data_IF_432668827030
#
_entry.id   IF_432668827030
#
_cell.length_a   1.000
_cell.length_b   1.000
_cell.length_c   1.000
_cell.angle_alpha   90.00
_cell.angle_beta   90.00
_cell.angle_gamma   90.00
#
_symmetry.space_group_name_H-M   'P 1'
#
loop_
_entity.id
_entity.type
_entity.pdbx_description
1 polymer ?
#
# COMPACT_ATOMS: atom_id res chain seq x y z
N UNK A 1 -36.21 41.65 -56.68
CA UNK A 1 -34.80 42.61 -55.60
C UNK A 1 -33.97 41.98 -55.96
N UNK A 2 -33.27 42.47 -56.46
CA UNK A 2 -32.15 43.53 -56.32
C UNK A 2 -31.55 43.58 -55.00
N UNK A 3 -30.10 43.71 -54.87
CA UNK A 3 -28.79 44.60 -55.51
C UNK A 3 -27.46 43.07 -55.61
N UNK A 4 -26.66 43.22 -56.45
CA UNK A 4 -25.10 42.88 -56.67
C UNK A 4 -24.64 43.78 -55.33
N UNK A 5 -23.47 43.13 -54.77
CA UNK A 5 -22.26 44.18 -54.79
C UNK A 5 -21.48 42.75 -54.65
N UNK A 6 -20.50 43.38 -55.69
CA UNK A 6 -18.23 42.49 -55.67
C UNK A 6 -18.42 43.32 -55.16
N UNK A 7 -16.97 42.63 -54.23
CA UNK A 7 -15.62 42.95 -53.65
C UNK A 7 -14.81 41.97 -53.33
N UNK A 8 -14.23 41.90 -54.63
CA UNK A 8 -12.76 41.84 -55.16
C UNK A 8 -11.58 41.47 -53.68
N UNK A 9 -11.28 40.41 -54.46
CA UNK A 9 -9.79 39.86 -53.72
C UNK A 9 -8.88 40.81 -53.19
N UNK A 10 -8.09 40.92 -52.35
CA UNK A 10 -6.56 41.32 -51.88
C UNK A 10 -5.60 40.20 -51.48
N UNK A 11 -5.17 39.49 -52.21
CA UNK A 11 -3.83 38.61 -51.65
C UNK A 11 -2.99 38.86 -50.95
N UNK A 12 -2.47 38.98 -49.63
CA UNK A 12 -1.62 39.32 -49.07
C UNK A 12 -1.10 38.34 -48.34
N UNK A 13 -0.04 37.89 -48.72
CA UNK A 13 1.02 37.04 -48.58
C UNK A 13 1.93 37.84 -47.15
N UNK A 14 1.47 36.89 -45.71
CA UNK A 14 2.10 36.74 -44.73
C UNK A 14 2.72 35.59 -44.45
N UNK A 15 3.96 35.08 -44.77
CA UNK A 15 5.21 34.38 -43.86
C UNK A 15 4.98 34.82 -42.77
N UNK A 16 4.71 33.89 -41.76
CA UNK A 16 5.07 34.15 -40.55
C UNK A 16 4.88 32.93 -40.35
N UNK A 17 6.23 31.45 -40.39
CA UNK A 17 5.92 30.26 -39.64
C UNK A 17 5.61 30.55 -38.37
N UNK A 18 4.93 29.47 -37.85
CA UNK A 18 5.26 29.02 -36.22
C UNK A 18 6.86 28.24 -36.06
N UNK A 19 7.52 29.01 -35.36
CA UNK A 19 8.28 28.14 -35.21
C UNK A 19 8.02 26.80 -34.36
N UNK A 20 9.31 25.68 -34.88
CA UNK A 20 9.30 24.82 -34.35
C UNK A 20 9.65 24.86 -33.45
N UNK A 21 8.91 25.03 -32.08
CA UNK A 21 9.05 25.22 -30.70
C UNK A 21 9.48 23.64 -30.76
N UNK A 22 10.83 23.71 -30.32
CA UNK A 22 11.03 22.50 -30.46
C UNK A 22 10.59 21.80 -29.28
N UNK A 23 9.61 21.01 -29.56
CA UNK A 23 8.80 20.13 -28.32
C UNK A 23 10.45 19.40 -27.65
N UNK A 24 10.81 20.25 -26.91
CA UNK A 24 11.40 19.63 -25.38
C UNK A 24 10.66 18.24 -25.35
N UNK A 25 11.55 17.03 -25.75
CA UNK A 25 10.63 15.82 -25.32
C UNK A 25 10.59 16.06 -23.72
N UNK A 26 9.64 16.33 -23.35
CA UNK A 26 9.25 16.20 -21.81
C UNK A 26 9.59 15.14 -21.32
N UNK A 27 10.20 14.57 -20.50
CA UNK A 27 10.60 13.27 -20.01
C UNK A 27 9.03 12.35 -20.08
N UNK A 28 8.52 11.34 -20.81
CA UNK A 28 7.99 10.36 -20.82
C UNK A 28 8.27 9.48 -19.40
N UNK A 29 7.89 10.06 -18.47
CA UNK A 29 8.12 9.53 -17.36
C UNK A 29 7.47 7.98 -17.96
N UNK A 30 8.50 7.00 -17.72
CA UNK A 30 8.13 5.69 -17.64
C UNK A 30 7.92 5.03 -16.49
N UNK A 31 6.29 4.38 -16.73
CA UNK A 31 5.82 4.68 -15.69
C UNK A 31 6.57 3.88 -14.06
N UNK A 32 6.27 4.64 -13.32
CA UNK A 32 7.40 4.06 -11.73
C UNK A 32 6.90 2.88 -11.82
N UNK A 33 8.00 2.24 -12.01
CA UNK A 33 7.99 0.70 -11.65
C UNK A 33 8.12 0.66 -10.30
N UNK A 34 6.89 0.04 -9.66
CA UNK A 34 6.81 -0.22 -8.14
C UNK A 34 7.66 -1.00 -7.85
N UNK A 35 8.50 0.20 -6.65
CA UNK A 35 10.08 -0.33 -6.07
C UNK A 35 9.95 -1.94 -5.79
N UNK A 36 10.42 -2.59 -5.47
CA UNK A 36 10.76 -3.56 -4.96
C UNK A 36 10.92 -3.74 -3.21
N UNK A 37 10.27 -4.46 -2.71
CA UNK A 37 10.40 -4.14 -0.96
C UNK A 37 11.79 -4.41 -0.66
N UNK A 38 12.12 -3.90 0.69
CA UNK A 38 13.17 -4.51 0.99
C UNK A 38 13.36 -6.05 1.41
N UNK A 39 14.65 -7.02 1.68
CA UNK A 39 14.11 -7.52 1.88
C UNK A 39 14.44 -8.25 3.10
N UNK A 40 14.56 -7.08 4.13
CA UNK A 40 14.60 -6.51 5.60
C UNK A 40 14.47 -5.35 6.44
N UNK A 41 13.52 -5.15 7.09
CA UNK A 41 13.00 -4.51 8.09
C UNK A 41 13.38 -4.46 9.04
N UNK A 42 14.29 -3.43 10.16
CA UNK A 42 14.03 -3.12 11.61
C UNK A 42 14.86 -4.26 12.17
N UNK A 43 15.96 -5.12 11.13
CA UNK A 43 16.65 -6.18 11.59
C UNK A 43 15.88 -7.71 11.50
N UNK A 44 14.78 -7.82 10.79
CA UNK A 44 14.05 -8.99 10.73
C UNK A 44 13.82 -8.91 9.00
N UNK A 45 14.11 -10.33 8.65
CA UNK A 45 13.86 -10.64 7.76
C UNK A 45 12.66 -10.94 7.27
N UNK A 46 12.02 -10.45 6.76
CA UNK A 46 10.89 -10.27 5.51
C UNK A 46 10.31 -11.33 4.73
N UNK A 47 11.63 -12.61 4.14
CA UNK A 47 11.40 -13.66 3.78
C UNK A 47 10.94 -14.90 4.91
N UNK A 48 11.02 -14.55 6.03
CA UNK A 48 10.24 -15.33 7.30
C UNK A 48 9.38 -15.44 7.90
N UNK A 49 8.41 -16.33 8.90
CA UNK A 49 7.44 -15.74 9.22
C UNK A 49 7.25 -14.69 10.29
N UNK A 50 6.65 -13.82 9.80
CA UNK A 50 6.12 -12.29 10.79
C UNK A 50 4.74 -12.70 11.37
N UNK A 51 4.91 -12.43 12.47
CA UNK A 51 3.28 -11.65 13.01
C UNK A 51 3.21 -10.65 13.52
N UNK A 52 2.07 -9.73 13.02
CA UNK A 52 1.35 -8.37 13.83
C UNK A 52 0.03 -8.53 14.10
N UNK A 53 0.28 -7.80 15.55
CA UNK A 53 -0.98 -7.89 16.51
C UNK A 53 -1.08 -6.26 17.03
N UNK A 54 -2.46 -6.29 16.59
CA UNK A 54 -3.42 -5.26 16.88
C UNK A 54 -3.36 -4.77 18.68
N UNK A 55 -3.34 -3.40 19.14
CA UNK A 55 -3.50 -3.41 20.39
C UNK A 55 -4.99 -2.88 21.04
N UNK A 56 -6.27 -2.28 20.48
CA UNK A 56 -7.27 -2.19 20.32
C UNK A 56 -8.17 -1.51 19.19
N UNK A 57 -9.18 -1.89 18.81
CA UNK A 57 -9.93 -3.36 18.69
C UNK A 57 -8.45 -4.45 18.22
N UNK A 58 -8.73 -5.74 19.41
CA UNK A 58 -7.84 -6.56 18.62
C UNK A 58 -7.46 -6.77 17.26
N UNK A 59 -7.03 -7.13 16.82
CA UNK A 59 -6.35 -7.81 15.36
C UNK A 59 -5.02 -8.65 15.44
N UNK A 60 -4.85 -9.68 14.51
CA UNK A 60 -3.84 -10.25 13.91
C UNK A 60 -3.27 -10.30 12.76
N UNK A 61 -2.38 -10.70 11.69
CA UNK A 61 -2.22 -10.73 10.81
C UNK A 61 -0.77 -11.54 11.15
N UNK A 62 -0.55 -12.50 10.08
CA UNK A 62 0.29 -13.78 10.47
C UNK A 62 0.39 -13.84 8.79
N UNK A 63 1.71 -13.57 8.52
CA UNK A 63 2.47 -13.44 6.75
C UNK A 63 3.20 -15.16 7.33
N UNK A 64 3.20 -16.12 6.22
CA UNK A 64 4.11 -17.34 6.01
C UNK A 64 3.97 -17.71 4.63
N UNK A 65 4.94 -16.97 4.05
CA UNK A 65 5.38 -18.03 2.51
C UNK A 65 4.40 -17.16 2.00
N UNK A 66 4.35 -15.81 2.10
CA UNK A 66 3.47 -15.00 0.95
C UNK A 66 1.91 -15.10 1.07
N UNK A 67 1.30 -15.64 2.46
CA UNK A 67 0.12 -16.00 2.33
C UNK A 67 -0.01 -15.45 4.31
N UNK A 68 -1.27 -14.32 3.61
CA UNK A 68 -1.60 -13.74 5.43
C UNK A 68 -2.32 -14.79 5.91
N UNK A 69 -2.57 -14.65 7.00
CA UNK A 69 -3.85 -15.29 7.57
C UNK A 69 -4.27 -13.85 8.82
N UNK A 70 -5.22 -13.42 8.73
CA UNK A 70 -5.83 -12.28 9.05
C UNK A 70 -7.30 -12.76 10.23
N UNK A 71 -7.18 -12.53 11.24
CA UNK A 71 -8.33 -12.59 12.83
C UNK A 71 -8.49 -10.91 13.22
N UNK A 72 -9.97 -10.59 13.29
CA UNK A 72 -10.60 -10.15 13.76
C UNK A 72 -10.79 -10.49 15.11
N UNK A 73 -10.30 -10.65 16.12
CA UNK A 73 -9.87 -10.45 17.84
C UNK A 73 -11.15 -9.70 18.52
N UNK A 74 -11.14 -8.69 18.41
CA UNK A 74 -12.17 -6.91 19.14
C UNK A 74 -12.85 -6.43 18.37
N UNK A 75 -13.73 -7.49 17.49
CA UNK A 75 -14.90 -7.07 16.31
C UNK A 75 -13.95 -5.81 15.80
N UNK A 76 -13.27 -5.50 15.01
CA UNK A 76 -12.66 -4.25 14.37
C UNK A 76 -13.29 -4.05 13.37
N UNK A 77 -13.86 -5.34 12.29
CA UNK A 77 -14.56 -5.51 11.11
C UNK A 77 -16.20 -5.58 11.37
N UNK A 78 -16.40 -5.77 12.95
CA UNK A 78 -17.88 -6.39 12.56
C UNK A 78 -17.94 -7.87 12.49
N UNK A 79 -16.89 -8.81 12.43
CA UNK A 79 -17.34 -9.93 12.18
C UNK A 79 -15.58 -11.21 12.74
N UNK A 80 -16.34 -11.02 14.25
CA UNK A 80 -15.24 -11.83 15.04
C UNK A 80 -15.51 -13.32 15.01
N UNK A 81 -14.09 -13.75 14.69
CA UNK A 81 -13.65 -15.21 14.83
C UNK A 81 -13.14 -16.05 13.53
N UNK A 82 -13.75 -16.16 12.41
CA UNK A 82 -12.82 -16.75 11.21
C UNK A 82 -11.86 -16.19 10.54
N UNK A 83 -11.38 -17.17 10.90
CA UNK A 83 -9.65 -16.74 10.41
C UNK A 83 -9.79 -16.60 8.76
N UNK A 84 -9.36 -15.35 8.34
CA UNK A 84 -9.68 -15.16 6.69
C UNK A 84 -7.92 -15.20 6.16
N UNK A 85 -7.91 -16.31 5.17
CA UNK A 85 -6.41 -16.34 4.52
C UNK A 85 -6.56 -15.20 2.75
N UNK A 86 -5.36 -14.56 2.68
CA UNK A 86 -5.02 -14.20 1.20
C UNK A 86 -3.79 -14.47 0.92
N UNK A 87 -2.94 -14.10 -0.36
CA UNK A 87 -2.00 -13.34 -0.74
C UNK A 87 -1.48 -12.28 0.20
N UNK A 88 -0.68 -12.08 0.16
CA UNK A 88 0.34 -11.18 1.02
C UNK A 88 1.47 -10.54 0.16
N UNK A 89 1.10 -9.26 -1.15
CA UNK A 89 2.59 -8.98 -1.71
C UNK A 89 2.47 -7.60 -1.56
N UNK A 90 4.15 -7.81 -0.97
CA UNK A 90 5.17 -7.04 -0.51
C UNK A 90 5.42 -5.64 -1.60
N UNK A 91 5.04 -4.39 -0.99
CA UNK A 91 5.77 -3.52 -1.89
C UNK A 91 6.56 -2.17 -1.12
N UNK A 92 7.54 -1.88 -1.21
CA UNK A 92 7.78 -0.44 -0.65
C UNK A 92 6.91 0.53 -0.13
N UNK A 93 7.27 1.15 0.88
CA UNK A 93 6.28 1.98 1.17
C UNK A 93 7.04 3.00 1.92
N UNK A 94 7.79 4.04 1.76
CA UNK A 94 8.04 4.88 2.24
C UNK A 94 9.46 5.14 2.97
N UNK A 95 9.82 4.67 4.32
CA UNK A 95 10.35 4.12 5.00
C UNK A 95 10.05 2.31 5.57
N UNK A 96 8.92 1.57 5.08
CA UNK A 96 8.78 0.91 5.49
C UNK A 96 8.44 -0.27 3.96
N UNK A 97 7.64 -0.86 4.59
CA UNK A 97 6.67 -1.93 3.58
C UNK A 97 5.26 -2.25 3.57
N UNK A 98 4.23 -2.50 2.64
CA UNK A 98 3.17 -2.18 2.66
C UNK A 98 3.01 -3.95 2.10
N UNK A 99 2.14 -4.41 2.82
CA UNK A 99 1.43 -5.47 2.19
C UNK A 99 0.23 -5.26 1.79
N UNK A 100 -0.26 -5.60 -0.01
CA UNK A 100 -1.47 -5.71 0.00
C UNK A 100 -1.92 -7.01 0.16
N UNK A 101 -2.93 -7.23 1.13
CA UNK A 101 -3.62 -8.34 1.12
C UNK A 101 -4.84 -8.72 0.89
N UNK A 102 -5.36 -9.72 0.06
CA UNK A 102 -7.03 -9.89 -0.98
C UNK A 102 -7.37 -11.16 -0.28
N UNK A 103 -7.93 -11.02 0.56
CA UNK A 103 -8.50 -12.14 2.01
C UNK A 103 -9.35 -12.98 0.65
N UNK A 104 -9.59 -14.40 1.19
CA UNK A 104 -10.60 -15.17 0.25
C UNK A 104 -12.46 -14.90 -0.15
N UNK A 105 -12.83 -13.81 0.64
CA UNK A 105 -13.88 -13.39 0.33
C UNK A 105 -13.82 -12.15 -0.57
N UNK A 106 -12.83 -11.69 -0.69
CA UNK A 106 -12.35 -10.61 -1.93
C UNK A 106 -12.05 -9.06 -0.82
N UNK A 107 -12.02 -9.29 0.24
CA UNK A 107 -11.79 -8.36 1.73
C UNK A 107 -10.50 -7.69 0.99
N UNK A 108 -10.22 -6.03 0.32
CA UNK A 108 -8.87 -5.78 0.62
C UNK A 108 -8.31 -4.93 2.06
N UNK A 109 -7.15 -5.40 2.15
CA UNK A 109 -6.50 -5.54 3.54
C UNK A 109 -4.86 -4.95 3.42
N UNK A 110 -4.78 -3.51 3.95
CA UNK A 110 -3.16 -3.20 3.51
C UNK A 110 -2.81 -3.24 4.64
N UNK A 111 -1.84 -3.70 5.35
CA UNK A 111 -0.68 -3.52 6.49
C UNK A 111 0.32 -3.06 6.25
N UNK A 112 0.48 -2.02 7.03
CA UNK A 112 1.75 -1.15 6.55
C UNK A 112 2.99 -1.31 8.01
N UNK A 113 4.03 -1.64 7.74
CA UNK A 113 5.33 -2.30 8.69
C UNK A 113 6.05 -1.28 8.95
N UNK A 114 6.34 -0.05 9.47
CA UNK A 114 7.77 0.83 9.62
C UNK A 114 8.92 0.46 10.68
N UNK A 115 10.15 0.43 10.26
CA UNK A 115 10.98 0.18 11.56
C UNK A 115 11.00 1.12 12.63
N UNK A 116 11.22 0.49 13.78
CA UNK A 116 10.95 0.83 14.97
C UNK A 116 10.18 0.29 16.53
N UNK A 117 11.20 0.45 17.60
CA UNK A 117 10.49 0.13 18.58
C UNK A 117 9.17 0.62 18.88
N UNK A 118 8.61 -0.46 18.91
CA UNK A 118 6.61 -0.67 19.42
C UNK A 118 6.53 -1.39 20.86
N UNK A 119 6.07 -0.48 21.76
CA UNK A 119 5.52 -1.42 22.69
C UNK A 119 4.29 -2.41 22.88
N UNK A 120 4.24 -3.20 22.85
CA UNK A 120 3.74 -4.32 22.36
C UNK A 120 2.83 -4.26 23.70
N UNK A 121 1.41 -4.48 23.83
CA UNK A 121 0.35 -4.17 25.16
C UNK A 121 1.02 -5.03 26.42
N UNK A 122 2.31 -5.90 26.50
CA UNK A 122 2.56 -6.45 28.00
C UNK A 122 4.18 -5.29 27.93
N UNK A 123 5.15 -5.85 28.74
CA UNK A 123 6.40 -5.89 28.90
C UNK A 123 7.57 -5.73 27.71
N UNK A 124 6.77 -6.29 26.33
CA UNK A 124 7.44 -6.32 25.53
C UNK A 124 7.78 -5.89 24.42
N UNK A 125 8.76 -5.05 23.81
CA UNK A 125 9.24 -4.13 22.42
C UNK A 125 9.20 -4.49 21.78
N UNK A 126 8.57 -4.63 20.31
CA UNK A 126 8.77 -5.45 19.21
C UNK A 126 9.40 -4.39 18.29
N UNK A 127 10.25 -4.95 17.29
CA UNK A 127 11.09 -4.34 16.45
C UNK A 127 10.43 -3.26 15.51
N UNK A 128 9.08 -3.52 14.73
CA UNK A 128 8.21 -3.15 14.01
C UNK A 128 6.90 -2.04 14.34
N UNK A 129 6.52 -1.50 13.69
CA UNK A 129 5.51 -0.88 14.51
C UNK A 129 4.61 -1.23 13.20
N UNK A 130 3.13 -1.50 13.21
CA UNK A 130 2.35 -1.95 12.40
C UNK A 130 1.19 -0.88 11.97
N UNK A 131 0.51 -0.38 11.00
CA UNK A 131 -0.65 -0.39 10.87
C UNK A 131 -1.43 -0.81 9.93
N UNK A 132 -2.77 -1.51 10.14
CA UNK A 132 -3.57 -2.12 9.34
C UNK A 132 -4.42 -1.46 8.97
N UNK A 133 -5.11 -1.17 7.53
CA UNK A 133 -6.11 -0.42 7.20
C UNK A 133 -6.90 -1.48 7.04
N UNK A 134 -8.26 -1.44 6.86
CA UNK A 134 -9.52 -2.37 6.41
C UNK A 134 -10.82 -0.82 6.20
N UNK A 135 -10.84 -1.09 4.86
CA UNK A 135 -11.79 -0.09 4.26
C UNK A 135 -11.02 1.48 4.55
N UNK A 136 -12.45 2.18 5.80
CA UNK A 136 -12.02 3.68 5.89
C UNK A 136 -11.22 3.44 7.44
N UNK A 137 -10.86 2.64 7.59
CA UNK A 137 -10.82 2.30 8.79
C UNK A 137 -9.20 1.88 9.22
N UNK A 138 -8.44 2.38 10.44
CA UNK A 138 -6.82 1.92 10.46
C UNK A 138 -6.20 2.22 11.97
N UNK A 139 -6.12 0.99 12.12
CA UNK A 139 -5.59 0.47 13.60
C UNK A 139 -4.33 0.36 13.56
N UNK A 140 -2.94 1.03 14.81
CA UNK A 140 -2.16 0.78 14.86
C UNK A 140 -1.73 -0.60 15.79
N UNK A 141 -0.34 -0.89 15.68
CA UNK A 141 -0.56 -2.67 15.92
C UNK A 141 1.63 -2.79 16.18
N UNK A 142 1.77 -3.66 16.83
CA UNK A 142 3.53 -3.91 16.57
C UNK A 142 3.07 -5.16 16.05
N UNK A 143 4.52 -5.17 15.63
CA UNK A 143 4.94 -6.16 14.54
C UNK A 143 6.37 -6.90 14.69
N UNK A 144 6.49 -8.18 14.50
CA UNK A 144 8.00 -8.93 14.68
C UNK A 144 8.10 -10.07 13.92
N UNK A 145 8.91 -11.03 14.04
CA UNK A 145 9.11 -12.27 13.81
C UNK A 145 8.17 -12.60 14.79
N UNK A 146 7.64 -14.06 13.92
CA UNK A 146 6.53 -14.87 14.43
C UNK A 146 7.23 -15.39 15.61
N UNK A 147 8.47 -16.03 15.80
CA UNK A 147 9.29 -16.36 16.74
C UNK A 147 9.63 -15.37 17.86
N UNK A 148 9.05 -13.99 17.97
CA UNK A 148 9.38 -13.32 19.12
C UNK A 148 8.21 -13.29 19.73
N UNK A 149 7.11 -14.05 19.24
CA UNK A 149 5.68 -14.36 20.06
C UNK A 149 5.85 -15.66 20.68
N UNK A 150 5.04 -15.67 22.03
CA UNK A 150 4.82 -17.05 22.50
C UNK A 150 3.51 -17.58 21.87
N UNK A 151 4.35 -19.16 21.66
CA UNK A 151 3.21 -19.60 20.64
C UNK A 151 1.82 -19.48 21.42
N UNK A 152 0.82 -19.52 20.46
CA UNK A 152 -0.64 -19.59 20.81
C UNK A 152 -0.63 -21.35 21.42
N UNK A 153 -1.27 -20.86 23.02
CA UNK A 153 -1.95 -21.82 23.54
C UNK A 153 -2.68 -22.43 23.37
N UNK A 154 -3.69 -23.32 22.51
CA UNK A 154 -4.66 -23.84 22.32
C UNK A 154 -5.47 -23.85 23.41
N UNK A 155 -6.89 -23.05 23.52
CA UNK A 155 -7.35 -23.32 24.58
C UNK A 155 -8.87 -23.77 24.31
#
# INVERSE_FOLDING_TARGET
MNRLIAVVAVLALGACSPEAETAEASPTEAPAQAAAAPSQLGGIDLSQPLLAMGSEPFWSVEIVDGVATWKDIGDFSGDVTTPRTGPAIPTAAGDGVAYAITLTDGTLVTLTLTAGPCADLGEQTRALNATLAWGDSTQAGCADALSAYPPATAG
#
